data_IF_983012627078
#
_entry.id   IF_983012627078
#
_cell.length_a   1.000
_cell.length_b   1.000
_cell.length_c   1.000
_cell.angle_alpha   90.00
_cell.angle_beta   90.00
_cell.angle_gamma   90.00
#
_symmetry.space_group_name_H-M   'P 1'
#
loop_
_entity.id
_entity.type
_entity.pdbx_description
1 polymer ?
#
# COMPACT_ATOMS: atom_id res chain seq x y z
N UNK A 1 -5.21 -10.91 -2.74
CA UNK A 1 -5.51 -11.69 -2.09
C UNK A 1 -6.01 -13.32 -2.67
N UNK A 2 -5.61 -14.02 -1.51
CA UNK A 2 -6.11 -15.52 -1.88
C UNK A 2 -7.49 -16.42 -1.27
N UNK A 3 -8.55 -16.61 -1.87
CA UNK A 3 -9.81 -16.68 -0.88
C UNK A 3 -9.56 -18.18 -0.85
N UNK A 4 -8.74 -18.33 0.31
CA UNK A 4 -8.45 -19.58 0.35
C UNK A 4 -7.35 -19.99 1.85
N UNK A 5 -8.10 -20.99 3.01
CA UNK A 5 -8.00 -20.43 4.04
C UNK A 5 -6.59 -20.58 4.45
N UNK A 6 -5.67 -21.47 3.84
CA UNK A 6 -4.01 -21.49 4.35
C UNK A 6 -3.22 -21.77 2.87
N UNK A 7 -2.14 -21.73 2.71
CA UNK A 7 -1.30 -22.91 1.51
C UNK A 7 -1.63 -24.02 1.60
N UNK A 8 -1.69 -25.05 1.90
CA UNK A 8 -2.15 -26.18 1.57
C UNK A 8 -3.41 -26.45 1.70
N UNK A 9 -4.96 -25.12 1.83
CA UNK A 9 -5.98 -25.23 1.00
C UNK A 9 -6.02 -24.69 -0.38
N UNK A 10 -4.57 -24.16 -0.48
CA UNK A 10 -4.34 -23.37 -1.78
C UNK A 10 -4.03 -24.29 -2.94
N UNK A 11 -2.87 -25.56 -2.57
CA UNK A 11 -2.41 -26.65 -3.02
C UNK A 11 -3.87 -27.75 -3.61
N UNK A 12 -4.38 -27.90 -2.44
CA UNK A 12 -5.45 -28.73 -2.42
C UNK A 12 -6.30 -28.47 -3.33
N UNK A 13 -6.84 -27.32 -3.40
CA UNK A 13 -7.74 -27.13 -4.43
C UNK A 13 -7.34 -26.75 -6.07
N UNK A 14 -5.50 -26.50 -5.90
CA UNK A 14 -5.41 -26.48 -7.51
C UNK A 14 -5.33 -28.07 -8.08
N UNK A 15 -4.72 -29.25 -6.77
CA UNK A 15 -5.07 -30.24 -7.40
C UNK A 15 -6.39 -31.34 -7.89
N UNK A 16 -7.57 -31.06 -7.01
CA UNK A 16 -8.75 -31.19 -7.03
C UNK A 16 -9.83 -30.86 -8.65
N UNK A 17 -9.15 -29.58 -8.25
CA UNK A 17 -9.74 -28.75 -10.28
C UNK A 17 -8.48 -29.26 -11.38
N UNK A 18 -7.68 -29.97 -11.22
CA UNK A 18 -6.45 -29.76 -12.21
C UNK A 18 -5.97 -28.52 -13.03
N UNK A 19 -5.61 -27.84 -11.80
CA UNK A 19 -5.47 -26.45 -12.47
C UNK A 19 -3.63 -26.96 -12.60
N UNK A 20 -3.25 -26.97 -13.96
CA UNK A 20 -1.90 -27.19 -14.70
C UNK A 20 -1.55 -25.59 -15.73
N UNK A 21 -0.28 -25.80 -15.57
CA UNK A 21 0.19 -25.19 -16.71
C UNK A 21 1.67 -25.21 -17.20
N UNK A 22 2.60 -25.04 -17.81
CA UNK A 22 3.51 -24.46 -18.25
C UNK A 22 4.69 -24.37 -17.56
N UNK A 23 5.29 -25.30 -16.76
CA UNK A 23 6.32 -24.57 -15.70
C UNK A 23 7.67 -23.94 -16.39
N UNK A 24 7.51 -22.62 -16.01
CA UNK A 24 8.54 -21.95 -16.76
C UNK A 24 10.09 -21.95 -16.47
N UNK A 25 10.60 -22.90 -15.32
CA UNK A 25 11.91 -23.21 -15.34
C UNK A 25 12.05 -25.17 -16.44
N UNK A 26 11.28 -25.94 -15.95
CA UNK A 26 11.29 -27.42 -16.48
C UNK A 26 10.87 -27.51 -17.40
N UNK A 27 10.28 -26.52 -17.97
CA UNK A 27 9.15 -26.31 -19.68
C UNK A 27 8.46 -27.74 -19.65
N UNK A 28 7.49 -28.24 -18.78
CA UNK A 28 7.04 -29.19 -18.36
C UNK A 28 5.34 -28.65 -18.10
N UNK A 29 4.74 -29.49 -18.61
CA UNK A 29 2.54 -29.34 -18.42
C UNK A 29 2.87 -30.07 -16.88
N UNK A 30 2.65 -29.26 -15.34
CA UNK A 30 2.32 -29.92 -14.63
C UNK A 30 1.44 -28.71 -13.51
N UNK A 31 1.25 -29.43 -12.46
CA UNK A 31 0.25 -28.94 -11.56
C UNK A 31 0.73 -27.69 -11.30
N UNK A 32 0.00 -26.27 -11.09
CA UNK A 32 0.72 -25.34 -10.36
C UNK A 32 1.29 -25.24 -9.21
N UNK A 33 2.22 -25.20 -8.84
CA UNK A 33 2.74 -25.00 -7.36
C UNK A 33 2.15 -23.53 -7.10
N UNK A 34 3.42 -22.35 -7.61
CA UNK A 34 3.08 -21.19 -7.40
C UNK A 34 2.86 -20.23 -8.55
N UNK A 35 2.50 -19.19 -8.78
CA UNK A 35 2.40 -17.95 -9.64
C UNK A 35 3.48 -16.83 -9.13
N UNK A 36 4.15 -16.48 -9.90
CA UNK A 36 4.83 -14.81 -9.66
C UNK A 36 5.19 -14.20 -10.53
N UNK A 37 5.10 -13.15 -10.87
CA UNK A 37 5.14 -11.65 -11.51
C UNK A 37 6.11 -11.56 -11.86
N UNK A 38 7.03 -11.58 -12.98
CA UNK A 38 8.70 -11.57 -13.30
C UNK A 38 8.56 -10.90 -14.19
N UNK A 39 8.90 -9.53 -14.33
CA UNK A 39 9.47 -8.65 -14.92
C UNK A 39 7.91 -8.31 -16.15
N UNK A 40 6.81 -8.26 -15.29
CA UNK A 40 5.38 -7.76 -15.65
C UNK A 40 4.56 -8.92 -16.41
N UNK A 41 5.42 -10.56 -16.61
CA UNK A 41 4.68 -11.61 -16.95
C UNK A 41 4.64 -12.50 -16.08
N UNK A 42 3.39 -13.40 -15.82
CA UNK A 42 2.68 -14.18 -14.54
C UNK A 42 3.84 -15.78 -15.01
N UNK A 43 4.56 -16.02 -13.91
CA UNK A 43 5.48 -17.18 -14.15
C UNK A 43 4.83 -18.40 -13.57
N UNK A 44 4.69 -19.13 -14.29
CA UNK A 44 3.97 -20.59 -13.07
C UNK A 44 5.17 -21.14 -12.83
N UNK A 45 5.12 -22.24 -11.75
CA UNK A 45 6.41 -22.74 -11.00
C UNK A 45 5.88 -23.90 -10.62
N UNK A 46 5.71 -25.79 -10.69
CA UNK A 46 5.48 -26.28 -10.91
C UNK A 46 6.43 -26.95 -9.44
N UNK A 47 7.25 -26.84 -8.97
CA UNK A 47 7.34 -26.82 -7.32
C UNK A 47 8.64 -25.84 -6.80
N UNK A 48 8.89 -25.38 -5.57
CA UNK A 48 9.91 -24.62 -5.10
C UNK A 48 10.84 -24.88 -5.47
N UNK A 49 11.28 -26.34 -5.87
CA UNK A 49 12.57 -26.28 -6.77
C UNK A 49 13.15 -25.47 -7.65
N UNK A 50 11.85 -25.57 -8.53
CA UNK A 50 11.90 -25.08 -9.98
C UNK A 50 11.78 -23.29 -10.17
N UNK A 51 11.54 -22.93 -8.91
CA UNK A 51 11.64 -21.61 -8.63
C UNK A 51 12.80 -21.27 -7.91
N UNK A 52 13.59 -21.59 -7.35
CA UNK A 52 14.68 -21.41 -6.94
C UNK A 52 15.41 -21.16 -8.32
N UNK A 53 15.84 -22.54 -8.68
CA UNK A 53 16.96 -22.68 -9.57
C UNK A 53 16.36 -21.54 -10.95
N UNK A 54 15.00 -21.28 -11.07
CA UNK A 54 14.55 -20.20 -12.13
C UNK A 54 15.11 -18.56 -11.80
N UNK A 55 15.00 -18.35 -9.87
CA UNK A 55 15.94 -17.32 -9.81
C UNK A 55 17.30 -17.25 -9.94
N UNK A 56 17.66 -18.44 -9.39
CA UNK A 56 19.53 -18.40 -9.71
C UNK A 56 20.06 -18.09 -11.52
N UNK A 57 19.02 -18.54 -12.45
CA UNK A 57 19.45 -17.66 -13.63
C UNK A 57 18.80 -16.71 -14.03
N UNK A 58 18.14 -15.90 -13.53
CA UNK A 58 17.78 -14.76 -13.32
C UNK A 58 18.91 -13.71 -12.64
N UNK A 59 19.30 -14.12 -11.57
CA UNK A 59 20.71 -13.78 -11.51
C UNK A 59 21.63 -13.50 -11.93
N UNK A 60 22.11 -14.76 -12.43
CA UNK A 60 23.49 -14.52 -13.42
C UNK A 60 22.79 -13.79 -14.63
N UNK A 61 21.72 -13.71 -15.15
CA UNK A 61 21.54 -13.10 -16.38
C UNK A 61 20.85 -11.74 -16.62
N UNK A 62 20.77 -11.44 -15.59
CA UNK A 62 20.65 -9.67 -15.21
C UNK A 62 21.28 -8.98 -14.30
N UNK A 63 22.07 -10.11 -13.34
CA UNK A 63 22.96 -9.16 -12.81
C UNK A 63 22.08 -8.56 -11.03
N UNK A 64 22.26 -7.72 -10.87
CA UNK A 64 21.64 -6.17 -9.81
C UNK A 64 20.09 -6.10 -10.49
N UNK A 65 19.23 -6.64 -9.78
CA UNK A 65 17.87 -6.65 -10.31
C UNK A 65 16.79 -6.47 -8.61
N UNK A 66 15.71 -5.97 -9.43
CA UNK A 66 15.01 -5.88 -8.04
C UNK A 66 14.80 -7.57 -7.82
N UNK A 67 14.23 -8.10 -6.51
CA UNK A 67 14.17 -9.65 -6.25
C UNK A 67 12.64 -9.38 -5.63
N UNK A 68 11.99 -8.83 -5.21
CA UNK A 68 10.85 -8.68 -4.53
C UNK A 68 10.68 -7.22 -4.31
N UNK A 69 9.55 -6.86 -5.22
CA UNK A 69 9.02 -5.37 -5.21
C UNK A 69 8.65 -4.63 -3.80
N UNK A 70 8.66 -4.43 -2.72
CA UNK A 70 8.14 -3.83 -1.88
C UNK A 70 6.69 -3.10 -2.10
N UNK A 71 5.83 -2.99 -3.19
CA UNK A 71 4.89 -2.52 -3.66
C UNK A 71 3.76 -4.01 -4.20
N UNK A 72 4.70 -4.14 -5.22
CA UNK A 72 3.73 -5.46 -6.06
C UNK A 72 4.32 -6.59 -5.71
N UNK A 73 5.26 -7.44 -5.29
CA UNK A 73 5.92 -8.61 -4.85
C UNK A 73 6.31 -9.10 -6.47
N UNK A 74 6.54 -8.26 -6.92
CA UNK A 74 7.45 -8.61 -8.53
C UNK A 74 8.85 -9.16 -8.54
N UNK A 75 9.54 -9.70 -8.93
CA UNK A 75 10.87 -9.96 -9.77
C UNK A 75 10.54 -8.99 -11.04
N UNK A 76 12.09 -7.91 -10.96
CA UNK A 76 11.78 -7.16 -12.07
C UNK A 76 13.30 -7.00 -12.45
N UNK A 77 14.14 -7.16 -13.96
CA UNK A 77 15.25 -6.49 -14.32
C UNK A 77 15.90 -4.87 -13.68
N UNK A 78 14.54 -4.00 -13.49
CA UNK A 78 14.81 -2.88 -12.88
C UNK A 78 14.99 -2.77 -11.36
N UNK A 79 15.42 -2.12 -11.12
CA UNK A 79 15.37 -1.98 -9.65
C UNK A 79 15.82 -0.34 -9.04
N UNK A 80 14.85 0.45 -8.54
CA UNK A 80 14.69 1.55 -7.88
C UNK A 80 14.88 1.41 -6.42
N UNK A 81 16.44 1.82 -5.70
CA UNK A 81 16.68 1.58 -4.44
C UNK A 81 15.92 3.15 -3.85
N UNK A 82 15.40 3.27 -2.58
CA UNK A 82 14.86 4.57 -2.41
C UNK A 82 15.01 4.32 -0.64
N UNK A 83 16.34 5.10 0.08
CA UNK A 83 16.32 5.42 1.43
C UNK A 83 15.50 5.95 1.55
N UNK A 84 14.59 4.90 3.02
CA UNK A 84 14.04 5.76 3.64
C UNK A 84 14.56 6.16 4.87
N UNK A 85 13.52 6.41 6.18
CA UNK A 85 14.39 6.72 7.45
C UNK A 85 14.49 5.13 8.38
N UNK A 86 13.77 4.74 7.99
CA UNK A 86 13.95 3.14 9.01
C UNK A 86 14.84 2.33 8.03
N UNK A 87 14.23 2.34 6.81
CA UNK A 87 15.07 1.01 5.61
C UNK A 87 15.09 1.31 4.37
N UNK A 88 16.33 0.73 3.91
CA UNK A 88 16.14 0.69 2.43
C UNK A 88 15.08 0.22 1.55
N UNK A 89 14.41 0.41 0.65
CA UNK A 89 13.45 -0.47 -0.06
C UNK A 89 13.58 -0.35 -1.67
N UNK A 90 13.29 -1.21 -2.11
CA UNK A 90 13.35 -1.69 -3.76
C UNK A 90 11.82 -1.86 -4.48
N UNK A 91 12.28 -1.02 -5.56
CA UNK A 91 10.89 -1.28 -6.44
C UNK A 91 11.43 -1.31 -7.79
N UNK A 92 10.87 -2.42 -8.56
CA UNK A 92 10.73 -2.10 -10.16
C UNK A 92 10.33 -1.66 -10.72
N UNK A 93 9.90 0.18 -10.36
CA UNK A 93 9.73 1.19 -10.94
C UNK A 93 9.79 2.08 -10.03
N UNK A 94 9.55 3.77 -10.64
CA UNK A 94 8.67 5.08 -9.95
C UNK A 94 7.63 4.64 -9.83
N UNK A 95 6.60 4.24 -10.58
CA UNK A 95 5.32 3.90 -10.47
C UNK A 95 5.16 3.09 -9.19
N UNK A 96 5.79 2.11 -9.03
CA UNK A 96 5.64 1.53 -8.00
C UNK A 96 5.97 1.79 -6.46
N UNK A 97 7.21 2.54 -6.60
CA UNK A 97 7.28 3.54 -5.32
C UNK A 97 6.81 4.70 -5.07
N UNK A 98 6.11 5.57 -6.04
CA UNK A 98 5.26 6.07 -6.07
C UNK A 98 3.85 5.81 -5.44
N UNK A 99 3.47 4.93 -5.67
CA UNK A 99 1.92 4.30 -5.16
C UNK A 99 1.89 3.61 -3.58
N UNK A 100 3.65 2.86 -3.20
CA UNK A 100 3.93 3.03 -2.19
C UNK A 100 3.81 4.19 -1.37
N UNK A 101 4.41 4.94 -1.70
CA UNK A 101 4.32 6.37 -0.91
C UNK A 101 3.01 7.07 -0.34
N UNK A 102 2.26 7.08 -1.58
CA UNK A 102 0.45 7.94 -1.85
C UNK A 102 0.15 6.51 -0.85
N UNK A 103 0.16 5.25 -0.64
CA UNK A 103 -0.45 4.03 0.27
C UNK A 103 -0.34 4.78 1.44
N UNK A 104 1.12 5.34 1.67
CA UNK A 104 1.68 5.30 3.32
C UNK A 104 1.19 6.61 3.52
N UNK A 105 1.20 8.04 2.86
CA UNK A 105 0.49 9.18 3.30
C UNK A 105 -1.00 8.56 2.92
N UNK A 106 -2.00 8.28 2.88
CA UNK A 106 -3.23 7.59 2.98
C UNK A 106 -3.05 6.98 4.68
N UNK A 107 -2.43 5.94 4.83
CA UNK A 107 -2.09 5.52 6.14
C UNK A 107 -1.41 6.85 7.28
N UNK A 108 -1.00 7.18 6.98
CA UNK A 108 -0.28 8.49 7.90
C UNK A 108 -1.75 9.65 8.10
N UNK A 109 -2.56 9.61 7.01
CA UNK A 109 -3.29 10.36 6.87
C UNK A 109 -4.27 9.95 7.86
N UNK A 110 -4.56 8.61 8.22
CA UNK A 110 -5.79 8.10 9.28
C UNK A 110 -4.83 8.12 10.30
N UNK A 111 -3.53 8.19 10.76
CA UNK A 111 -3.29 8.55 12.24
C UNK A 111 -3.18 9.91 12.33
N UNK A 112 -3.19 11.44 11.76
CA UNK A 112 -3.04 12.20 11.92
C UNK A 112 -4.50 12.85 11.63
N UNK A 113 -5.84 12.36 11.44
CA UNK A 113 -6.79 12.56 11.24
C UNK A 113 -7.68 12.42 12.33
N UNK A 114 -7.61 11.44 12.85
CA UNK A 114 -8.40 11.07 14.43
C UNK A 114 -7.98 12.40 15.19
N UNK A 115 -6.78 12.71 15.87
CA UNK A 115 -7.17 14.10 16.43
C UNK A 115 -7.34 15.52 15.52
N UNK A 116 -7.51 15.16 14.64
CA UNK A 116 -7.86 16.51 13.77
C UNK A 116 -9.20 16.44 13.59
N UNK A 117 -9.86 15.61 13.18
CA UNK A 117 -11.50 15.59 13.51
C UNK A 117 -11.92 16.13 14.50
N UNK A 118 -11.27 15.91 16.03
CA UNK A 118 -11.69 16.31 17.24
C UNK A 118 -11.61 17.85 17.27
N UNK A 119 -10.53 18.78 16.48
CA UNK A 119 -10.27 19.69 16.84
C UNK A 119 -10.95 20.84 16.03
N UNK A 120 -11.88 19.89 15.00
CA UNK A 120 -12.56 21.42 13.72
C UNK A 120 -13.63 21.55 14.94
N UNK A 121 -14.39 20.82 15.51
CA UNK A 121 -15.54 21.49 16.42
C UNK A 121 -14.89 21.85 17.23
N UNK A 122 -13.89 21.86 18.11
CA UNK A 122 -13.40 22.76 19.09
C UNK A 122 -13.65 24.08 18.61
N UNK A 123 -12.74 24.36 17.23
CA UNK A 123 -12.55 25.64 16.60
C UNK A 123 -14.02 26.40 16.13
N UNK A 124 -14.82 25.56 15.64
CA UNK A 124 -16.39 25.93 15.55
C UNK A 124 -16.74 26.68 16.90
N UNK A 125 -17.08 26.06 17.60
CA UNK A 125 -17.26 26.26 18.97
C UNK A 125 -16.94 27.58 19.42
N UNK A 126 -15.85 27.21 19.38
CA UNK A 126 -14.83 28.96 20.19
C UNK A 126 -15.25 30.13 18.84
N UNK A 127 -14.95 29.81 17.70
CA UNK A 127 -15.87 31.11 17.07
C UNK A 127 -17.09 31.40 17.02
N UNK A 128 -18.06 31.04 17.50
CA UNK A 128 -19.93 30.75 17.97
C UNK A 128 -19.47 31.60 19.36
N UNK A 129 -18.75 30.99 20.42
CA UNK A 129 -18.49 31.60 21.64
C UNK A 129 -18.00 33.55 21.51
N UNK A 130 -17.05 33.73 20.35
CA UNK A 130 -16.36 34.65 20.19
C UNK A 130 -17.93 35.63 19.38
N UNK A 131 -18.45 35.46 18.57
CA UNK A 131 -18.85 35.69 17.53
C UNK A 131 -20.06 36.01 18.82
N UNK A 132 -20.91 35.14 19.72
CA UNK A 132 -21.99 35.40 20.70
C UNK A 132 -21.17 36.63 21.77
N UNK A 133 -20.30 36.49 22.16
CA UNK A 133 -19.85 37.63 23.33
C UNK A 133 -19.85 39.17 22.07
N UNK A 134 -19.13 38.86 21.20
CA UNK A 134 -18.94 40.17 20.38
C UNK A 134 -20.65 40.84 20.35
N UNK A 135 -21.35 40.01 19.76
CA UNK A 135 -23.39 40.82 19.83
C UNK A 135 -23.52 41.30 20.96
N UNK A 136 -23.10 40.48 22.01
CA UNK A 136 -23.84 40.90 23.39
C UNK A 136 -22.67 42.37 23.91
N UNK A 137 -21.70 42.40 23.31
CA UNK A 137 -20.61 43.76 23.31
C UNK A 137 -21.58 45.29 22.92
N UNK A 138 -21.85 44.59 21.80
CA UNK A 138 -22.70 45.39 20.57
C UNK A 138 -23.94 45.80 21.16
N UNK A 139 -24.71 44.98 21.97
CA UNK A 139 -26.22 45.56 22.42
C UNK A 139 -25.87 46.20 23.96
N UNK A 140 -24.97 45.92 24.73
CA UNK A 140 -24.56 46.08 25.42
C UNK A 140 -24.24 48.21 25.23
N UNK A 141 -23.29 47.89 24.47
CA UNK A 141 -23.08 49.58 23.97
C UNK A 141 -24.23 50.22 23.78
N UNK A 142 -25.30 49.46 22.19
CA UNK A 142 -26.21 50.18 22.01
C UNK A 142 -27.84 50.59 23.20
N UNK A 143 -27.62 49.62 24.49
CA UNK A 143 -28.56 50.07 25.26
C UNK A 143 -28.03 51.33 26.35
N UNK A 144 -26.09 51.49 26.52
CA UNK A 144 -26.15 52.34 27.00
C UNK A 144 -25.85 53.72 25.99
N UNK A 145 -26.21 53.39 24.82
CA UNK A 145 -26.10 54.33 24.24
C UNK A 145 -27.55 55.25 24.01
N UNK A 146 -28.96 54.25 24.26
CA UNK A 146 -30.18 54.88 24.73
C UNK A 146 -30.19 55.14 25.80
N UNK A 147 -29.74 54.97 27.05
CA UNK A 147 -30.09 55.25 28.44
C UNK A 147 -29.65 57.14 29.16
N UNK A 148 -28.59 57.51 27.50
CA UNK A 148 -27.36 58.57 27.79
C UNK A 148 -27.95 59.77 27.05
N UNK A 149 -29.08 59.35 26.37
CA UNK A 149 -29.97 60.42 25.46
C UNK A 149 -31.37 60.13 25.84
#
# INVERSE_FOLDING_TARGET
MNFVCSPACAQEFKRINNISSLCEYCKNERLINEVKKVNNKDCCFCSEGCKILFHYELEKKWGKHCQSCTFCLSISKTVLTVHDEELEKEFCSAECSFRYTSLRSHVSADYYYTPVKHLIPLFLLLAQIIFYRQRLRDQIKYANHKHNS
#
